data_IF_183636937568
#
_entry.id   IF_183636937568
#
_cell.length_a   1.000
_cell.length_b   1.000
_cell.length_c   1.000
_cell.angle_alpha   90.00
_cell.angle_beta   90.00
_cell.angle_gamma   90.00
#
_symmetry.space_group_name_H-M   'P 1'
#
loop_
_entity.id
_entity.type
_entity.pdbx_description
1 polymer ?
#
# COMPACT_ATOMS: atom_id res chain seq x y z
N UNK A 1 18.11 -51.37 -39.58
CA UNK A 1 18.58 -52.08 -40.71
C UNK A 1 18.38 -51.04 -42.47
N UNK A 2 19.03 -49.77 -42.35
CA UNK A 2 19.98 -50.39 -44.00
C UNK A 2 18.73 -49.76 -45.07
N UNK A 3 19.07 -49.39 -45.60
CA UNK A 3 20.52 -48.20 -46.80
C UNK A 3 20.15 -47.09 -47.46
N UNK A 4 20.90 -46.56 -47.36
CA UNK A 4 21.59 -45.79 -48.77
C UNK A 4 21.07 -44.67 -49.51
N UNK A 5 21.65 -43.53 -50.29
CA UNK A 5 22.85 -43.14 -50.62
C UNK A 5 22.55 -41.50 -51.29
N UNK A 6 23.52 -40.79 -51.83
CA UNK A 6 24.67 -40.58 -50.88
C UNK A 6 24.31 -39.02 -51.51
N UNK A 7 25.42 -37.85 -50.91
CA UNK A 7 26.42 -37.37 -51.88
C UNK A 7 26.35 -36.18 -52.37
N UNK A 8 26.77 -35.28 -51.78
CA UNK A 8 27.25 -33.47 -52.91
C UNK A 8 27.72 -32.96 -51.92
N UNK A 9 28.91 -32.84 -52.30
CA UNK A 9 30.22 -31.73 -52.08
C UNK A 9 30.49 -30.68 -52.46
N UNK A 10 30.25 -29.44 -52.17
CA UNK A 10 31.28 -28.18 -52.97
C UNK A 10 31.69 -27.22 -52.24
N UNK A 11 32.45 -26.46 -52.20
CA UNK A 11 33.48 -25.93 -51.41
C UNK A 11 33.28 -24.60 -51.15
N UNK A 12 34.20 -23.80 -49.91
CA UNK A 12 34.46 -22.58 -49.43
C UNK A 12 34.52 -21.44 -50.33
N UNK A 13 33.89 -20.26 -50.42
CA UNK A 13 34.26 -19.34 -50.97
C UNK A 13 35.52 -18.61 -50.34
N UNK A 14 36.82 -18.27 -51.14
CA UNK A 14 38.30 -17.91 -50.33
C UNK A 14 38.38 -16.45 -49.97
N UNK A 15 39.28 -16.22 -49.56
CA UNK A 15 39.81 -15.08 -48.62
C UNK A 15 40.05 -13.80 -49.86
N UNK A 16 39.69 -12.99 -49.54
CA UNK A 16 39.80 -11.47 -50.61
C UNK A 16 40.33 -10.66 -49.59
N UNK A 17 41.72 -10.55 -49.86
CA UNK A 17 42.66 -9.60 -48.87
C UNK A 17 41.94 -8.04 -49.05
N UNK A 18 42.25 -6.73 -48.14
CA UNK A 18 41.93 -5.52 -48.00
C UNK A 18 42.66 -4.73 -48.53
N UNK A 19 41.71 -4.35 -49.92
CA UNK A 19 42.05 -2.92 -50.74
C UNK A 19 42.15 -1.62 -49.83
N UNK A 20 43.34 -0.99 -49.43
CA UNK A 20 43.39 0.46 -48.63
C UNK A 20 43.15 1.77 -50.01
N UNK A 21 42.00 2.46 -49.17
CA UNK A 21 41.96 4.08 -50.30
C UNK A 21 41.80 4.76 -48.66
N UNK A 22 42.32 6.14 -49.54
CA UNK A 22 43.75 6.49 -49.06
C UNK A 22 43.42 7.82 -48.13
N UNK A 23 44.28 8.17 -47.31
CA UNK A 23 44.93 9.61 -46.64
C UNK A 23 44.55 10.48 -46.98
N UNK A 24 43.62 11.76 -46.57
CA UNK A 24 43.19 13.01 -46.96
C UNK A 24 44.22 14.12 -46.56
N UNK A 25 45.20 13.85 -47.09
CA UNK A 25 46.05 15.46 -46.80
C UNK A 25 45.33 16.63 -47.19
N UNK A 26 45.89 17.74 -46.12
CA UNK A 26 45.23 18.56 -46.61
C UNK A 26 45.81 19.93 -47.24
N UNK A 27 45.10 20.64 -48.25
CA UNK A 27 46.14 21.67 -48.66
C UNK A 27 46.14 23.12 -48.17
N UNK A 28 47.32 23.84 -48.50
CA UNK A 28 47.94 25.04 -47.35
C UNK A 28 47.07 26.11 -46.80
N UNK A 29 47.64 26.65 -46.30
CA UNK A 29 47.26 28.10 -45.45
C UNK A 29 46.86 28.80 -46.29
N UNK A 30 46.12 29.73 -46.91
CA UNK A 30 46.17 31.32 -47.69
C UNK A 30 45.62 32.19 -46.99
N UNK A 31 46.56 33.40 -46.89
CA UNK A 31 46.65 34.40 -46.09
C UNK A 31 45.54 35.09 -46.01
N UNK A 32 44.99 36.00 -44.64
CA UNK A 32 44.00 36.34 -44.26
C UNK A 32 44.49 38.18 -44.97
N UNK A 33 42.85 38.19 -45.78
CA UNK A 33 42.96 39.91 -45.83
C UNK A 33 41.97 40.18 -44.67
N UNK A 34 42.13 41.70 -44.02
CA UNK A 34 41.16 41.96 -42.92
C UNK A 34 40.14 42.42 -42.99
N UNK A 35 39.22 41.67 -42.33
CA UNK A 35 37.48 41.73 -42.46
C UNK A 35 36.85 42.71 -41.15
N UNK A 36 36.44 43.55 -41.35
CA UNK A 36 36.12 44.62 -40.54
C UNK A 36 35.48 44.10 -39.17
N UNK A 37 35.46 44.43 -37.40
CA UNK A 37 34.74 44.05 -36.89
C UNK A 37 33.43 43.75 -36.46
N UNK A 38 32.78 43.15 -36.84
CA UNK A 38 31.30 42.30 -36.71
C UNK A 38 31.55 42.64 -35.18
N UNK A 39 30.89 43.46 -34.58
CA UNK A 39 29.88 43.42 -33.07
C UNK A 39 29.36 41.82 -33.07
N UNK A 40 29.89 41.32 -31.93
CA UNK A 40 29.63 39.77 -31.73
C UNK A 40 28.67 39.99 -30.80
N UNK A 41 27.47 40.19 -30.84
CA UNK A 41 26.54 40.27 -29.31
C UNK A 41 26.69 38.74 -28.38
N UNK A 42 27.45 39.31 -26.97
CA UNK A 42 28.10 38.02 -26.53
C UNK A 42 26.10 37.16 -26.47
N UNK A 43 26.32 35.59 -26.52
CA UNK A 43 25.30 34.96 -25.76
C UNK A 43 25.70 34.98 -24.38
N UNK A 44 24.81 35.82 -23.52
CA UNK A 44 24.59 35.83 -22.39
C UNK A 44 23.61 34.97 -22.22
N UNK A 45 24.48 33.04 -21.87
CA UNK A 45 23.94 32.44 -21.77
C UNK A 45 25.00 32.25 -19.80
N UNK A 46 23.89 32.33 -18.87
CA UNK A 46 23.91 32.28 -17.37
C UNK A 46 23.97 30.76 -17.36
N UNK A 47 25.17 30.46 -17.42
CA UNK A 47 25.77 29.51 -16.73
C UNK A 47 25.51 29.43 -15.26
N UNK A 48 23.92 29.81 -14.84
CA UNK A 48 24.07 29.42 -13.35
C UNK A 48 24.81 28.24 -12.83
N UNK A 49 25.89 28.75 -11.89
CA UNK A 49 26.95 27.85 -11.59
C UNK A 49 25.77 27.04 -10.13
N UNK A 50 25.28 25.89 -10.87
CA UNK A 50 24.08 24.81 -9.91
C UNK A 50 25.50 24.99 -8.51
N UNK A 51 25.18 25.71 -7.79
CA UNK A 51 25.69 25.15 -6.06
C UNK A 51 25.50 24.18 -6.15
N UNK A 52 26.25 22.98 -6.00
CA UNK A 52 26.31 21.92 -5.27
C UNK A 52 25.41 21.91 -3.90
N UNK A 53 24.51 21.53 -3.46
CA UNK A 53 23.63 21.92 -2.05
C UNK A 53 24.54 20.81 -1.09
N UNK A 54 24.88 21.84 -0.45
CA UNK A 54 26.48 21.26 0.58
C UNK A 54 26.10 20.93 1.73
N UNK A 55 26.76 20.78 2.74
CA UNK A 55 26.19 20.28 3.96
C UNK A 55 25.16 20.91 4.70
N UNK A 56 24.86 22.40 5.04
CA UNK A 56 23.61 22.80 5.06
C UNK A 56 22.46 22.27 4.89
N UNK A 57 22.46 21.27 4.57
CA UNK A 57 21.18 21.02 4.27
C UNK A 57 20.83 19.70 5.29
N UNK A 58 21.96 19.21 5.72
CA UNK A 58 22.37 18.21 6.88
C UNK A 58 21.99 18.91 8.29
N UNK A 59 23.03 20.08 8.14
CA UNK A 59 22.90 20.59 9.42
C UNK A 59 21.26 21.29 9.86
N UNK A 60 20.59 21.66 8.96
CA UNK A 60 19.31 22.20 9.10
C UNK A 60 18.35 21.10 9.35
N UNK A 61 18.80 19.79 8.90
CA UNK A 61 17.76 18.41 9.16
C UNK A 61 18.20 18.41 10.84
N UNK A 62 19.72 17.94 11.10
CA UNK A 62 19.77 18.10 12.41
C UNK A 62 19.36 19.18 13.38
N UNK A 63 19.59 20.20 13.06
CA UNK A 63 18.99 21.20 13.64
C UNK A 63 17.58 21.17 14.41
N UNK A 64 16.57 21.14 12.89
CA UNK A 64 15.51 20.50 13.16
C UNK A 64 15.05 19.45 14.17
N UNK A 65 15.25 18.05 14.12
CA UNK A 65 15.88 17.10 14.80
C UNK A 65 15.67 17.46 16.13
N UNK A 66 17.25 18.30 16.60
CA UNK A 66 17.18 18.63 17.93
C UNK A 66 16.49 19.37 18.70
N UNK A 67 15.97 20.39 17.70
CA UNK A 67 14.75 21.22 18.18
C UNK A 67 13.44 20.45 18.63
N UNK A 68 13.69 19.10 17.90
CA UNK A 68 11.90 18.73 18.76
C UNK A 68 11.78 18.50 19.51
N UNK A 69 10.02 19.01 19.81
CA UNK A 69 9.48 18.43 21.21
C UNK A 69 9.92 17.07 21.53
N UNK A 70 10.32 17.54 23.28
CA UNK A 70 10.29 15.95 24.16
C UNK A 70 8.96 14.90 23.78
N UNK A 71 7.78 15.63 23.58
CA UNK A 71 6.54 14.68 23.16
C UNK A 71 7.10 13.86 21.50
N UNK A 72 7.27 14.56 20.84
CA UNK A 72 7.91 13.87 19.84
C UNK A 72 8.90 12.85 19.63
N UNK A 73 9.90 13.32 20.33
CA UNK A 73 10.99 11.94 20.77
C UNK A 73 10.66 10.62 21.61
N UNK A 74 9.59 11.10 22.45
CA UNK A 74 8.60 9.65 23.31
C UNK A 74 7.58 9.42 22.53
N UNK A 75 7.07 10.24 21.98
CA UNK A 75 5.89 9.47 20.22
C UNK A 75 6.89 8.41 19.33
N UNK A 76 8.19 9.43 18.71
CA UNK A 76 9.24 7.75 18.07
C UNK A 76 9.61 7.10 19.03
N UNK A 77 10.30 7.39 20.07
CA UNK A 77 10.67 6.02 20.55
C UNK A 77 9.73 5.12 21.01
N UNK A 78 8.45 5.34 21.53
CA UNK A 78 7.13 4.76 21.78
C UNK A 78 7.14 3.75 20.34
N UNK A 79 6.74 4.33 18.95
CA UNK A 79 6.04 3.40 18.21
C UNK A 79 7.65 2.75 17.36
N UNK A 80 8.80 3.19 17.46
CA UNK A 80 9.78 2.37 17.40
C UNK A 80 9.87 1.08 17.87
N UNK A 81 10.22 1.73 19.50
CA UNK A 81 10.24 -0.04 20.21
C UNK A 81 8.99 -0.46 20.26
N UNK A 82 8.10 -0.23 19.79
CA UNK A 82 6.23 -0.94 19.80
C UNK A 82 7.10 -2.10 18.12
N UNK A 83 7.41 -1.51 17.27
CA UNK A 83 7.57 -2.05 15.78
C UNK A 83 8.67 -2.63 16.20
N UNK A 84 9.67 -2.10 16.53
CA UNK A 84 10.96 -3.43 16.76
C UNK A 84 10.82 -4.53 17.81
N UNK A 85 9.96 -4.41 19.30
CA UNK A 85 9.69 -5.41 19.69
C UNK A 85 9.04 -6.75 18.88
N UNK A 86 7.43 -6.38 17.62
CA UNK A 86 7.36 -7.44 17.01
C UNK A 86 8.24 -7.94 16.34
N UNK A 87 9.15 -7.07 15.28
CA UNK A 87 10.27 -8.06 14.58
C UNK A 87 11.12 -8.78 15.29
N UNK A 88 11.50 -8.48 16.30
CA UNK A 88 12.72 -8.75 17.53
C UNK A 88 11.93 -10.57 17.77
N UNK A 89 10.35 -10.14 18.09
CA UNK A 89 9.77 -11.24 18.99
C UNK A 89 9.57 -12.35 17.66
N UNK A 90 9.50 -12.00 16.79
CA UNK A 90 9.33 -13.03 15.81
C UNK A 90 10.69 -13.51 14.91
N UNK A 91 11.62 -13.67 15.50
CA UNK A 91 13.15 -14.04 15.48
C UNK A 91 13.67 -13.63 14.26
N UNK A 92 13.89 -12.53 13.71
CA UNK A 92 14.72 -11.88 12.72
C UNK A 92 15.41 -13.16 12.21
N UNK A 93 16.59 -13.84 12.78
CA UNK A 93 17.23 -14.52 11.97
C UNK A 93 16.36 -16.11 11.37
N UNK A 94 15.50 -16.17 11.72
CA UNK A 94 14.36 -16.92 11.30
C UNK A 94 13.55 -16.32 10.42
N UNK A 95 13.64 -15.17 9.76
CA UNK A 95 12.75 -14.37 8.97
C UNK A 95 13.66 -14.20 7.84
N UNK A 96 15.26 -13.64 8.17
CA UNK A 96 16.49 -13.65 7.20
C UNK A 96 16.89 -14.83 6.44
N UNK A 97 16.72 -16.08 7.40
CA UNK A 97 17.35 -17.45 6.44
C UNK A 97 16.73 -17.73 4.86
N UNK A 98 17.53 -18.36 4.35
CA UNK A 98 17.15 -18.83 3.03
C UNK A 98 16.35 -19.93 3.11
N UNK A 99 15.10 -19.86 3.82
CA UNK A 99 14.24 -20.89 4.09
C UNK A 99 12.76 -20.75 3.29
N UNK A 100 11.88 -21.35 2.89
CA UNK A 100 10.68 -21.57 2.76
C UNK A 100 9.43 -21.43 4.03
N UNK A 101 8.77 -20.49 4.48
CA UNK A 101 7.99 -20.35 5.44
C UNK A 101 6.71 -21.55 5.52
N UNK A 102 6.73 -22.03 6.30
CA UNK A 102 6.52 -23.19 6.94
C UNK A 102 4.99 -22.83 7.99
N UNK A 103 4.42 -23.49 8.51
CA UNK A 103 2.53 -23.95 9.32
C UNK A 103 1.73 -23.44 9.00
N UNK A 104 0.43 -23.85 9.17
CA UNK A 104 -0.76 -23.86 8.82
C UNK A 104 -0.63 -23.75 7.56
N UNK A 105 -1.91 -23.02 6.32
CA UNK A 105 -1.73 -22.54 5.36
C UNK A 105 -0.36 -21.80 4.37
N UNK A 106 0.47 -21.71 6.05
CA UNK A 106 1.57 -20.47 4.99
C UNK A 106 2.55 -21.59 4.13
N UNK A 107 2.27 -22.68 4.01
CA UNK A 107 3.44 -23.81 3.66
C UNK A 107 2.63 -23.73 1.73
N UNK A 108 1.25 -23.42 1.64
CA UNK A 108 0.58 -24.06 0.65
C UNK A 108 0.79 -21.78 0.13
N UNK A 109 0.63 -21.09 0.31
CA UNK A 109 0.56 -19.85 -0.30
C UNK A 109 2.36 -20.21 -0.70
N UNK A 110 3.35 -20.35 -0.81
CA UNK A 110 4.72 -20.34 -1.60
C UNK A 110 4.71 -20.77 -3.14
N UNK A 111 3.46 -21.33 -3.15
CA UNK A 111 3.23 -21.91 -4.38
C UNK A 111 2.64 -20.38 -5.48
N UNK A 112 1.64 -19.45 -4.62
CA UNK A 112 1.42 -18.26 -5.41
C UNK A 112 2.26 -17.88 -6.13
N UNK A 113 2.96 -16.98 -5.40
CA UNK A 113 3.73 -16.04 -5.80
C UNK A 113 4.85 -16.53 -6.89
N UNK A 114 5.39 -18.00 -6.88
CA UNK A 114 6.08 -18.78 -7.60
C UNK A 114 6.02 -18.47 -8.91
N UNK A 115 4.83 -19.34 -8.81
CA UNK A 115 3.51 -19.40 -10.00
C UNK A 115 3.65 -18.65 -10.59
N UNK A 116 2.89 -16.82 -10.05
CA UNK A 116 3.00 -15.85 -10.42
C UNK A 116 4.01 -14.96 -11.37
N UNK A 117 5.17 -15.24 -10.67
CA UNK A 117 6.51 -14.84 -10.96
C UNK A 117 7.03 -15.52 -12.50
N UNK A 118 7.08 -16.65 -12.34
CA UNK A 118 7.50 -17.93 -13.59
C UNK A 118 6.17 -18.48 -14.73
N UNK A 119 5.03 -18.06 -14.45
CA UNK A 119 3.76 -18.46 -15.65
C UNK A 119 3.30 -17.15 -15.87
N UNK A 120 2.89 -15.93 -14.74
CA UNK A 120 1.84 -15.15 -15.08
C UNK A 120 2.53 -13.74 -15.80
N UNK A 121 3.72 -13.07 -14.76
CA UNK A 121 3.78 -12.29 -15.28
C UNK A 121 4.87 -12.08 -16.41
N UNK A 122 5.09 -12.93 -16.89
CA UNK A 122 5.92 -12.91 -18.06
C UNK A 122 5.25 -12.38 -18.98
N UNK A 123 3.90 -13.18 -19.46
CA UNK A 123 2.65 -13.32 -20.12
C UNK A 123 1.60 -11.79 -19.96
N UNK A 124 1.94 -11.12 -18.87
CA UNK A 124 1.45 -9.79 -18.20
C UNK A 124 0.01 -10.03 -17.97
N UNK A 125 -0.19 -11.48 -17.21
CA UNK A 125 -0.94 -11.56 -16.88
C UNK A 125 -0.38 -11.81 -15.42
N UNK A 126 -1.93 -11.63 -14.41
CA UNK A 126 -2.10 -11.68 -12.88
C UNK A 126 -2.86 -12.82 -12.72
N UNK A 127 -4.03 -13.87 -13.69
CA UNK A 127 -4.34 -15.33 -13.43
C UNK A 127 -4.64 -15.69 -14.45
N UNK A 128 -4.68 -17.06 -14.69
CA UNK A 128 -4.76 -18.20 -15.45
C UNK A 128 -5.23 -19.14 -15.03
N UNK A 129 -4.69 -20.41 -15.46
CA UNK A 129 -5.01 -21.87 -15.43
C UNK A 129 -3.87 -22.55 -14.98
N UNK A 130 -3.73 -23.43 -14.11
CA UNK A 130 -2.93 -24.50 -13.95
C UNK A 130 -2.93 -26.00 -14.05
N UNK A 131 -1.98 -26.71 -14.52
CA UNK A 131 -2.02 -27.97 -14.34
C UNK A 131 -1.83 -28.83 -12.88
N UNK A 132 -1.16 -27.90 -12.25
CA UNK A 132 -0.60 -28.33 -11.07
C UNK A 132 -1.28 -29.16 -10.50
N UNK A 133 -2.31 -29.23 -9.98
CA UNK A 133 -3.50 -30.14 -9.46
C UNK A 133 -4.25 -30.93 -10.15
N UNK A 134 -4.72 -32.17 -10.02
CA UNK A 134 -5.71 -32.80 -10.52
C UNK A 134 -6.03 -32.51 -12.00
N UNK A 135 -7.07 -32.32 -12.84
CA UNK A 135 -7.51 -31.94 -14.00
C UNK A 135 -7.22 -29.91 -14.24
N UNK A 136 -6.12 -29.37 -13.14
CA UNK A 136 -6.24 -28.11 -13.11
C UNK A 136 -7.09 -27.43 -12.37
N UNK A 137 -6.80 -25.82 -12.29
CA UNK A 137 -7.38 -25.15 -11.35
C UNK A 137 -7.64 -23.56 -11.81
N UNK A 138 -7.79 -22.75 -11.34
CA UNK A 138 -7.92 -20.90 -11.67
C UNK A 138 -6.84 -20.58 -10.63
N UNK A 139 -5.57 -20.43 -11.24
CA UNK A 139 -4.09 -19.73 -10.50
C UNK A 139 -4.52 -18.76 -10.46
N UNK A 140 -4.61 -18.04 -9.10
CA UNK A 140 -4.66 -16.50 -8.45
C UNK A 140 -6.25 -15.93 -8.86
N UNK A 141 -7.39 -16.32 -9.45
CA UNK A 141 -8.44 -15.77 -9.45
C UNK A 141 -9.17 -15.69 -8.15
N UNK A 142 -8.83 -15.90 -6.89
CA UNK A 142 -9.57 -16.04 -5.54
C UNK A 142 -8.42 -15.47 -4.74
N UNK A 143 -7.52 -15.38 -5.12
CA UNK A 143 -6.04 -14.87 -4.55
C UNK A 143 -6.35 -13.21 -4.11
N UNK A 144 -5.93 -12.66 -3.19
CA UNK A 144 -5.61 -11.35 -3.06
C UNK A 144 -4.25 -10.79 -3.95
N UNK A 145 -4.17 -10.17 -4.94
CA UNK A 145 -3.10 -10.03 -5.72
C UNK A 145 -1.80 -9.30 -4.81
N UNK A 146 -1.67 -8.47 -4.19
CA UNK A 146 -0.85 -7.14 -4.01
C UNK A 146 0.22 -8.10 -3.30
N UNK A 147 -0.14 -8.66 -2.28
CA UNK A 147 1.00 -9.58 -1.49
C UNK A 147 1.90 -10.65 -2.06
N UNK A 148 0.85 -11.05 -3.21
CA UNK A 148 2.02 -11.84 -3.82
C UNK A 148 2.72 -11.06 -4.80
N UNK A 149 2.33 -9.99 -5.51
CA UNK A 149 3.16 -9.19 -6.42
C UNK A 149 4.14 -8.43 -5.52
N UNK A 150 4.58 -8.12 -4.02
CA UNK A 150 5.13 -7.33 -3.11
C UNK A 150 6.22 -8.47 -2.29
N UNK A 151 5.87 -9.78 -2.80
CA UNK A 151 7.03 -10.97 -2.65
C UNK A 151 7.86 -10.68 -3.93
N UNK A 152 6.68 -11.53 -4.91
CA UNK A 152 7.76 -11.51 -6.65
C UNK A 152 8.43 -10.17 -6.47
N UNK A 153 8.34 -8.59 -6.12
CA UNK A 153 8.53 -7.90 -6.06
C UNK A 153 10.04 -7.62 -5.60
N UNK A 154 9.89 -8.16 -3.90
CA UNK A 154 11.23 -8.22 -2.97
C UNK A 154 12.09 -9.63 -3.73
N UNK A 155 11.75 -10.79 -4.13
CA UNK A 155 12.36 -11.70 -4.55
C UNK A 155 13.41 -11.20 -5.63
N UNK A 156 13.44 -10.29 -6.28
CA UNK A 156 13.98 -9.66 -7.49
C UNK A 156 15.45 -9.41 -6.88
N UNK A 157 15.61 -9.03 -5.69
CA UNK A 157 16.79 -8.61 -4.95
C UNK A 157 17.42 -9.42 -3.63
N UNK A 158 16.43 -10.33 -3.01
CA UNK A 158 16.37 -11.73 -1.95
C UNK A 158 16.15 -12.79 -2.29
N UNK A 159 16.29 -13.67 -1.74
CA UNK A 159 16.01 -15.05 -1.87
C UNK A 159 14.31 -15.10 -1.77
N UNK A 160 13.91 -16.03 -2.16
CA UNK A 160 12.49 -16.31 -2.13
C UNK A 160 12.05 -16.37 -0.82
N UNK A 161 12.17 -17.44 -0.14
CA UNK A 161 11.97 -17.46 1.14
C UNK A 161 11.96 -16.26 2.19
N UNK A 162 13.39 -15.44 2.00
CA UNK A 162 13.52 -14.02 2.43
C UNK A 162 12.55 -13.26 2.43
N UNK A 163 12.05 -13.01 0.74
CA UNK A 163 11.00 -11.68 0.64
C UNK A 163 9.66 -12.34 1.06
N UNK A 164 9.29 -13.62 0.98
CA UNK A 164 8.20 -13.61 1.22
C UNK A 164 7.94 -13.30 2.59
N UNK A 165 8.90 -14.16 3.89
CA UNK A 165 8.73 -13.89 5.08
C UNK A 165 8.83 -12.58 5.32
N UNK A 166 9.66 -11.74 4.55
CA UNK A 166 8.98 -10.03 4.82
C UNK A 166 8.17 -9.49 4.37
N UNK A 167 7.36 -9.81 3.97
CA UNK A 167 6.22 -9.49 3.51
C UNK A 167 4.91 -10.30 4.11
N UNK A 168 5.17 -11.36 4.54
CA UNK A 168 4.48 -11.80 5.63
C UNK A 168 4.11 -11.59 7.06
N UNK A 169 5.31 -10.99 7.48
CA UNK A 169 5.25 -10.24 8.44
C UNK A 169 5.35 -9.02 8.49
N UNK A 170 5.35 -8.05 7.68
CA UNK A 170 5.30 -6.41 7.39
C UNK A 170 3.93 -5.90 7.92
N UNK A 171 2.92 -6.58 7.83
CA UNK A 171 1.54 -6.49 8.63
C UNK A 171 1.55 -5.98 9.89
N UNK A 172 2.16 -7.20 10.99
CA UNK A 172 2.14 -7.17 12.24
C UNK A 172 3.24 -6.52 12.94
N UNK A 173 4.18 -6.06 11.80
CA UNK A 173 5.27 -5.16 12.17
C UNK A 173 5.11 -3.44 11.98
N UNK A 174 4.08 -3.21 10.63
CA UNK A 174 3.99 -2.25 10.73
C UNK A 174 2.94 -1.73 11.32
N UNK A 175 1.89 -2.44 12.39
CA UNK A 175 0.72 -1.95 12.75
C UNK A 175 0.58 -1.39 13.73
N UNK A 176 2.10 -1.18 14.58
CA UNK A 176 1.95 -0.27 15.49
C UNK A 176 2.20 1.20 15.44
N UNK A 177 2.88 1.13 13.73
CA UNK A 177 3.07 2.32 13.24
C UNK A 177 1.77 3.13 12.43
N UNK A 178 1.01 2.30 11.55
CA UNK A 178 -0.33 2.54 11.39
C UNK A 178 -1.13 2.69 12.25
N UNK A 179 -1.09 2.16 13.21
CA UNK A 179 -2.13 2.82 14.60
C UNK A 179 -1.85 4.53 14.88
N UNK A 180 -0.20 4.65 15.24
CA UNK A 180 0.25 5.63 15.54
C UNK A 180 0.15 6.66 14.31
N UNK A 181 -0.02 6.22 12.36
CA UNK A 181 -0.65 6.97 11.96
C UNK A 181 -1.74 7.80 11.66
N UNK A 182 -2.57 6.69 12.09
CA UNK A 182 -4.21 6.79 11.95
C UNK A 182 -4.65 7.86 13.22
N UNK A 183 -3.75 7.77 14.59
CA UNK A 183 -3.98 9.23 15.48
C UNK A 183 -3.13 10.60 15.24
N UNK A 184 -2.39 10.49 14.62
CA UNK A 184 -1.49 11.61 13.69
C UNK A 184 -2.38 12.51 12.93
N UNK A 185 -2.68 11.64 11.86
CA UNK A 185 -3.57 12.29 11.13
C UNK A 185 -5.05 12.58 11.30
N UNK A 186 -5.55 12.35 12.51
CA UNK A 186 -6.63 11.85 13.05
C UNK A 186 -6.91 13.46 14.27
N UNK A 187 -5.37 14.18 14.10
CA UNK A 187 -4.78 15.11 15.31
C UNK A 187 -4.99 14.83 16.21
N UNK A 188 -5.05 13.55 17.10
CA UNK A 188 -5.38 13.06 18.47
C UNK A 188 -4.10 13.82 19.31
N UNK A 189 -4.41 14.77 19.95
CA UNK A 189 -3.60 15.46 21.52
C UNK A 189 -2.24 14.24 21.90
N UNK A 190 -1.41 15.05 22.37
CA UNK A 190 -0.44 14.32 22.95
C UNK A 190 -0.71 13.76 24.20
N UNK A 191 -0.75 12.15 24.49
CA UNK A 191 -0.21 11.23 23.78
C UNK A 191 -0.56 10.53 23.18
N UNK A 192 -2.15 10.56 22.67
CA UNK A 192 -2.65 9.42 21.84
C UNK A 192 -2.13 8.99 20.79
N UNK A 193 -1.31 9.36 20.04
CA UNK A 193 -1.27 8.85 18.93
C UNK A 193 -0.17 7.46 19.38
N UNK A 194 0.58 8.48 20.63
CA UNK A 194 1.55 7.35 20.66
C UNK A 194 1.21 5.94 21.41
N UNK A 195 -0.02 5.95 22.25
CA UNK A 195 -0.59 5.01 23.19
C UNK A 195 -1.41 4.04 22.05
N UNK A 196 -1.88 4.72 20.96
CA UNK A 196 -2.29 3.97 19.81
C UNK A 196 -1.05 2.78 19.11
N UNK A 197 -0.28 3.59 18.98
CA UNK A 197 1.22 2.30 18.75
C UNK A 197 0.97 1.48 20.13
N UNK A 198 1.08 1.58 21.56
CA UNK A 198 0.70 0.96 22.25
C UNK A 198 -0.07 -0.41 22.37
N UNK A 199 -1.41 0.54 21.98
CA UNK A 199 -2.65 -0.57 21.62
C UNK A 199 -2.15 -1.41 20.38
N UNK A 200 -1.94 -1.03 19.33
CA UNK A 200 -0.90 -1.99 18.33
C UNK A 200 -0.55 -2.80 18.40
N UNK A 201 0.54 -2.80 19.39
CA UNK A 201 1.62 -3.86 19.93
C UNK A 201 0.67 -4.91 20.54
N UNK A 202 -0.52 -4.48 21.35
CA UNK A 202 -0.98 -5.20 22.44
C UNK A 202 -1.84 -6.05 21.41
N UNK A 203 -2.65 -5.98 20.44
CA UNK A 203 -3.48 -6.12 19.47
C UNK A 203 -2.38 -7.42 18.76
N UNK A 204 -1.38 -6.92 18.44
CA UNK A 204 -0.68 -8.29 17.65
C UNK A 204 -0.06 -9.10 18.23
N UNK A 205 0.07 -8.94 19.62
CA UNK A 205 0.07 -10.31 20.59
C UNK A 205 -0.63 -10.93 21.21
N UNK A 206 -2.08 -10.43 20.80
CA UNK A 206 -3.51 -11.26 21.49
C UNK A 206 -3.18 -12.95 20.74
N UNK A 207 -3.63 -13.96 21.78
CA UNK A 207 -3.76 -14.90 21.39
C UNK A 207 -5.06 -15.73 21.17
N UNK A 208 -6.27 -14.76 21.34
CA UNK A 208 -7.34 -15.05 22.15
C UNK A 208 -8.08 -15.77 20.50
N UNK A 209 -7.45 -15.67 19.07
CA UNK A 209 -7.95 -16.36 18.03
C UNK A 209 -6.65 -15.92 17.29
N UNK A 210 -6.58 -17.18 16.30
CA UNK A 210 -5.45 -17.77 15.72
C UNK A 210 -5.59 -18.07 14.27
N UNK A 211 -6.80 -17.63 13.61
CA UNK A 211 -7.14 -17.83 12.28
C UNK A 211 -8.35 -16.74 11.60
N UNK A 212 -8.24 -15.37 12.26
CA UNK A 212 -9.24 -14.63 11.74
C UNK A 212 -8.48 -13.37 11.03
N UNK A 213 -6.81 -13.07 11.49
CA UNK A 213 -5.90 -12.48 10.86
C UNK A 213 -5.77 -11.41 11.34
N UNK A 214 -4.63 -10.28 11.36
CA UNK A 214 -4.26 -9.17 12.20
C UNK A 214 -3.43 -9.30 13.46
N UNK A 215 -3.13 -10.72 14.11
CA UNK A 215 -2.14 -10.98 14.81
C UNK A 215 -0.99 -11.74 14.64
N UNK A 216 -0.30 -11.98 15.29
CA UNK A 216 0.99 -12.32 15.16
C UNK A 216 0.79 -13.85 14.69
N UNK A 217 -0.26 -14.77 15.69
CA UNK A 217 -0.69 -16.13 15.51
C UNK A 217 -1.22 -16.26 14.20
N UNK A 218 -2.42 -15.56 14.07
CA UNK A 218 -3.34 -15.60 12.85
C UNK A 218 -2.31 -15.61 11.33
N UNK A 219 -0.90 -14.19 11.41
CA UNK A 219 -0.31 -13.89 10.73
C UNK A 219 0.38 -15.20 9.86
N UNK A 220 0.94 -16.20 11.16
CA UNK A 220 1.67 -17.49 10.94
C UNK A 220 0.57 -18.17 10.66
N UNK A 221 -0.24 -18.15 10.69
CA UNK A 221 -1.39 -19.38 9.92
C UNK A 221 -1.74 -19.09 8.73
N UNK A 222 -1.48 -18.03 8.06
CA UNK A 222 -1.81 -18.20 6.79
C UNK A 222 -2.25 -16.95 6.30
N UNK A 223 -2.50 -15.90 7.55
CA UNK A 223 -3.72 -15.01 7.51
C UNK A 223 -2.77 -13.45 7.13
N UNK A 224 -1.76 -13.42 6.45
CA UNK A 224 -0.80 -12.26 6.14
C UNK A 224 -1.00 -11.42 5.60
N UNK A 225 -1.85 -11.82 4.34
CA UNK A 225 -2.07 -10.74 3.82
C UNK A 225 -2.92 -9.82 4.43
N UNK A 226 -4.18 -10.21 5.45
CA UNK A 226 -5.02 -9.36 6.21
C UNK A 226 -4.12 -8.98 6.93
N UNK A 227 -3.22 -9.20 7.76
CA UNK A 227 -2.97 -8.73 8.75
C UNK A 227 -2.15 -6.76 7.96
N UNK A 228 -1.62 -7.18 6.62
CA UNK A 228 -0.74 -6.36 5.60
C UNK A 228 -2.36 -4.88 5.32
N UNK A 229 -3.24 -5.92 5.35
CA UNK A 229 -4.73 -5.12 4.55
C UNK A 229 -4.93 -3.92 5.43
N UNK A 230 -5.16 -4.74 7.03
CA UNK A 230 -5.46 -4.09 8.10
C UNK A 230 -4.68 -2.67 8.74
N UNK A 231 -3.09 -2.93 8.26
CA UNK A 231 -2.53 -1.75 8.51
C UNK A 231 -2.61 -0.54 7.45
N UNK A 232 -2.96 -0.91 6.03
CA UNK A 232 -3.05 0.07 5.35
C UNK A 232 -4.74 1.06 5.90
N UNK A 233 -5.54 -0.54 6.47
CA UNK A 233 -6.48 0.19 6.29
C UNK A 233 -6.71 1.18 7.46
N UNK A 234 -5.90 1.37 8.72
CA UNK A 234 -5.72 2.49 9.68
C UNK A 234 -4.91 3.54 9.26
N UNK A 235 -4.16 3.72 8.50
CA UNK A 235 -3.84 5.07 7.68
C UNK A 235 -5.03 5.65 6.92
N UNK A 236 -5.68 4.55 6.05
CA UNK A 236 -6.91 5.27 5.18
C UNK A 236 -7.89 6.15 5.84
N UNK A 237 -8.28 5.23 7.35
CA UNK A 237 -9.06 6.25 8.11
C UNK A 237 -8.29 7.18 8.54
N UNK A 238 -7.14 6.87 8.89
CA UNK A 238 -6.44 8.49 9.31
C UNK A 238 -6.31 9.59 7.88
N UNK A 239 -6.30 9.33 7.17
CA UNK A 239 -6.08 10.24 5.64
C UNK A 239 -7.78 10.70 5.73
N UNK A 240 -9.08 9.93 5.95
CA UNK A 240 -10.18 10.14 5.76
C UNK A 240 -10.64 11.26 7.03
N UNK A 241 -9.66 10.92 7.89
CA UNK A 241 -10.20 11.91 9.37
C UNK A 241 -9.89 13.45 8.78
N UNK A 242 -8.41 13.18 8.53
CA UNK A 242 -7.43 14.49 7.86
C UNK A 242 -8.16 15.13 6.80
N UNK A 243 -8.62 14.54 5.73
CA UNK A 243 -9.51 14.85 4.51
C UNK A 243 -10.40 15.60 4.82
N UNK A 244 -11.48 14.93 5.92
CA UNK A 244 -12.84 15.88 6.12
C UNK A 244 -12.43 16.72 6.72
N UNK A 245 -11.64 16.94 7.52
CA UNK A 245 -11.01 18.51 8.45
C UNK A 245 -10.30 19.12 7.07
N UNK A 246 -9.63 19.19 6.11
CA UNK A 246 -8.94 19.65 5.67
C UNK A 246 -9.37 20.02 3.95
N UNK A 247 -10.37 19.16 3.30
CA UNK A 247 -10.14 18.69 1.94
C UNK A 247 -9.01 18.18 1.32
N UNK A 248 -8.01 18.21 1.91
CA UNK A 248 -6.67 17.54 1.21
C UNK A 248 -6.80 15.96 1.25
N UNK A 249 -5.61 15.22 0.90
CA UNK A 249 -5.22 14.03 1.08
C UNK A 249 -6.25 12.80 0.12
N UNK A 250 -7.20 13.57 -0.73
CA UNK A 250 -7.79 12.36 -1.30
C UNK A 250 -7.59 11.02 -2.26
N UNK A 251 -6.39 11.59 -2.88
CA UNK A 251 -5.56 11.32 -3.57
C UNK A 251 -5.03 9.70 -2.85
N UNK A 252 -4.08 10.13 -1.90
CA UNK A 252 -3.60 9.16 -0.86
C UNK A 252 -4.55 8.34 0.08
N UNK A 253 -5.77 8.60 0.15
CA UNK A 253 -6.91 7.72 1.16
C UNK A 253 -7.58 6.96 0.00
N UNK A 254 -7.98 7.07 -1.21
CA UNK A 254 -8.38 6.78 -2.46
C UNK A 254 -6.74 5.27 -3.00
N UNK A 255 -5.63 5.64 -2.86
CA UNK A 255 -4.52 5.12 -2.93
C UNK A 255 -4.68 3.83 -1.71
N UNK A 256 -4.45 4.38 -0.52
CA UNK A 256 -4.60 3.03 0.95
C UNK A 256 -5.28 2.17 0.81
N UNK A 257 -6.82 2.60 0.54
CA UNK A 257 -7.98 1.86 0.41
C UNK A 257 -8.15 0.49 -0.81
N UNK A 258 -7.25 1.14 -1.96
CA UNK A 258 -6.94 0.29 -2.95
C UNK A 258 -6.05 -0.91 -2.47
N UNK A 259 -4.96 -0.29 -1.87
CA UNK A 259 -3.77 -1.13 -1.52
C UNK A 259 -4.78 -2.66 -0.29
N UNK A 260 -5.47 -1.38 0.62
CA UNK A 260 -6.29 -2.55 1.18
C UNK A 260 -7.17 -3.53 0.96
N UNK A 261 -8.27 -3.19 -0.50
CA UNK A 261 -8.84 -3.68 -1.32
C UNK A 261 -8.06 -4.92 -1.78
N UNK A 262 -6.89 -4.47 -2.47
CA UNK A 262 -6.14 -5.63 -3.32
C UNK A 262 -5.50 -6.31 -2.48
N UNK A 263 -4.74 -6.33 -0.87
CA UNK A 263 -4.85 -7.09 0.29
C UNK A 263 -5.97 -7.83 0.26
N UNK A 264 -6.45 -7.79 1.08
CA UNK A 264 -7.91 -7.92 1.72
C UNK A 264 -9.25 -7.63 1.95
N UNK A 265 -10.31 -8.53 1.38
CA UNK A 265 -11.50 -8.19 1.49
C UNK A 265 -11.84 -8.11 2.64
N UNK A 266 -11.92 -8.44 3.96
CA UNK A 266 -12.65 -8.44 5.56
C UNK A 266 -11.88 -6.98 6.00
N UNK A 267 -10.60 -7.00 6.01
CA UNK A 267 -10.30 -4.99 6.08
C UNK A 267 -11.08 -4.24 5.37
N UNK A 268 -11.06 -4.27 4.01
CA UNK A 268 -11.85 -3.67 3.46
C UNK A 268 -12.80 -3.16 4.12
N UNK A 269 -13.89 -4.24 4.27
CA UNK A 269 -15.01 -4.21 4.80
C UNK A 269 -14.76 -2.98 6.00
N UNK A 270 -13.79 -3.60 7.05
CA UNK A 270 -13.68 -2.99 7.90
C UNK A 270 -13.09 -1.13 7.73
N UNK A 271 -12.47 -1.26 6.65
CA UNK A 271 -11.85 0.40 6.11
C UNK A 271 -13.29 1.13 5.92
N UNK A 272 -13.92 0.76 4.93
CA UNK A 272 -15.48 1.04 4.31
C UNK A 272 -16.24 1.68 5.62
N UNK A 273 -16.35 0.68 6.29
CA UNK A 273 -17.47 0.34 7.60
C UNK A 273 -16.75 1.73 8.92
N UNK A 274 -15.77 2.09 9.23
CA UNK A 274 -14.66 2.68 9.98
C UNK A 274 -15.10 3.81 9.31
N UNK A 275 -14.72 4.18 8.05
CA UNK A 275 -15.04 5.72 7.30
C UNK A 275 -16.28 5.77 7.92
N UNK A 276 -17.61 5.01 7.19
CA UNK A 276 -18.89 5.25 7.27
C UNK A 276 -19.26 5.81 8.62
N UNK A 277 -18.84 5.12 9.77
CA UNK A 277 -18.95 5.62 11.07
C UNK A 277 -18.37 6.56 11.45
N UNK A 278 -17.10 7.43 11.29
CA UNK A 278 -16.60 8.21 10.99
C UNK A 278 -17.28 9.92 10.90
N UNK A 279 -18.02 9.63 9.06
CA UNK A 279 -18.93 10.65 8.59
C UNK A 279 -20.26 10.27 9.26
N UNK A 280 -20.47 9.57 10.26
CA UNK A 280 -22.04 9.30 10.86
C UNK A 280 -21.65 9.87 12.14
N UNK A 281 -21.05 9.32 12.53
CA UNK A 281 -20.27 10.29 14.27
C UNK A 281 -20.38 12.01 13.66
N UNK A 282 -19.41 12.11 12.77
CA UNK A 282 -20.03 14.09 12.75
C UNK A 282 -21.40 14.58 12.23
N UNK A 283 -22.11 13.71 11.84
CA UNK A 283 -23.57 13.98 11.19
C UNK A 283 -24.53 13.84 12.84
N UNK A 284 -24.11 12.95 13.49
CA UNK A 284 -24.69 12.79 14.60
C UNK A 284 -24.00 14.41 15.52
N UNK A 285 -22.69 15.05 15.78
CA UNK A 285 -22.46 16.20 15.93
C UNK A 285 -23.05 17.48 15.76
N UNK A 286 -23.35 17.29 14.86
CA UNK A 286 -24.40 18.06 13.72
C UNK A 286 -25.59 18.75 14.17
N UNK A 287 -25.97 17.44 14.60
CA UNK A 287 -27.26 17.46 14.87
C UNK A 287 -28.40 18.39 16.08
N UNK A 288 -27.40 18.58 16.50
CA UNK A 288 -27.88 20.03 17.82
C UNK A 288 -27.77 21.11 17.02
N UNK A 289 -27.01 21.41 15.78
CA UNK A 289 -27.18 22.87 15.61
C UNK A 289 -27.89 22.80 14.52
N UNK A 290 -28.47 22.22 14.46
CA UNK A 290 -29.48 21.98 13.32
C UNK A 290 -31.23 22.13 13.71
N UNK A 291 -31.67 21.30 14.93
CA UNK A 291 -32.74 21.07 15.51
C UNK A 291 -32.32 21.08 16.70
N UNK A 292 -31.77 21.60 17.50
CA UNK A 292 -31.69 21.77 18.63
C UNK A 292 -31.36 20.60 19.54
N UNK A 293 -30.66 20.97 20.87
CA UNK A 293 -30.58 19.44 21.94
C UNK A 293 -31.94 18.88 22.09
N UNK A 294 -32.36 19.43 22.58
CA UNK A 294 -33.50 18.32 22.91
C UNK A 294 -33.96 17.82 21.96
N UNK A 295 -34.44 18.32 20.87
CA UNK A 295 -35.10 17.75 19.36
C UNK A 295 -33.75 16.44 18.96
N UNK A 296 -32.83 16.63 19.51
CA UNK A 296 -31.58 15.72 18.68
C UNK A 296 -31.69 14.13 19.76
N UNK A 297 -31.75 14.36 21.42
CA UNK A 297 -32.64 14.05 22.67
C UNK A 297 -33.07 12.91 21.61
N UNK A 298 -34.63 13.39 21.74
CA UNK A 298 -36.07 12.87 21.02
C UNK A 298 -35.60 11.73 19.85
N UNK A 299 -34.57 12.19 19.17
CA UNK A 299 -34.54 11.45 17.46
C UNK A 299 -33.72 10.33 18.12
N UNK A 300 -32.67 10.62 19.12
CA UNK A 300 -31.79 9.74 19.42
C UNK A 300 -32.36 8.59 20.24
N UNK A 301 -33.39 9.09 20.76
CA UNK A 301 -34.38 8.02 21.26
C UNK A 301 -35.16 7.27 20.58
N UNK A 302 -36.09 7.66 20.04
CA UNK A 302 -36.74 7.40 18.65
C UNK A 302 -35.72 6.66 18.39
N UNK A 303 -35.15 6.34 17.46
CA UNK A 303 -33.90 5.70 16.28
C UNK A 303 -33.60 4.69 17.75
N UNK A 304 -33.46 4.84 18.73
CA UNK A 304 -32.97 3.69 19.13
C UNK A 304 -33.80 2.53 19.58
N UNK A 305 -35.60 3.03 19.81
CA UNK A 305 -36.37 2.50 20.35
C UNK A 305 -36.95 2.00 18.91
N UNK A 306 -37.04 2.30 17.90
CA UNK A 306 -37.04 2.02 16.43
C UNK A 306 -36.23 0.47 16.03
N UNK A 307 -34.89 0.71 16.40
CA UNK A 307 -33.71 -0.69 16.61
C UNK A 307 -34.83 -1.53 17.41
N UNK A 308 -35.30 -1.49 18.75
CA UNK A 308 -35.18 -1.96 19.68
C UNK A 308 -36.57 -2.71 19.54
N UNK A 309 -37.73 -2.19 18.67
CA UNK A 309 -39.14 -2.91 18.51
C UNK A 309 -38.92 -3.90 17.30
N UNK A 310 -37.56 -3.38 16.10
CA UNK A 310 -37.54 -4.16 15.15
C UNK A 310 -37.18 -5.13 15.28
N UNK A 311 -36.18 -4.63 15.94
CA UNK A 311 -35.36 -6.51 16.55
C UNK A 311 -36.15 -7.27 17.57
N UNK A 312 -37.24 -7.27 18.27
CA UNK A 312 -38.68 -7.77 18.77
C UNK A 312 -39.32 -8.28 17.99
N UNK A 313 -40.00 -7.42 17.04
CA UNK A 313 -41.00 -7.27 16.07
C UNK A 313 -40.75 -8.35 15.19
N UNK A 314 -39.24 -8.37 14.53
CA UNK A 314 -38.82 -8.79 13.38
C UNK A 314 -37.96 -9.99 13.79
N UNK A 315 -38.14 -11.00 12.89
CA UNK A 315 -37.23 -12.28 12.68
C UNK A 315 -36.33 -12.31 11.28
N UNK A 316 -36.52 -10.97 10.63
CA UNK A 316 -36.08 -10.78 9.38
C UNK A 316 -34.78 -10.23 9.35
N UNK A 317 -33.35 -10.79 9.25
CA UNK A 317 -32.38 -10.08 9.72
C UNK A 317 -32.18 -8.61 8.57
N UNK A 318 -32.65 -9.26 7.49
CA UNK A 318 -32.93 -7.82 6.48
C UNK A 318 -33.61 -6.96 6.64
N UNK A 319 -34.80 -6.87 7.57
CA UNK A 319 -35.04 -6.09 8.08
C UNK A 319 -34.76 -5.16 9.22
N UNK A 320 -34.05 -5.81 10.46
CA UNK A 320 -33.01 -5.27 11.02
C UNK A 320 -32.07 -4.31 10.77
N UNK A 321 -31.41 -4.92 9.54
CA UNK A 321 -29.83 -4.10 8.98
C UNK A 321 -30.40 -3.12 8.38
N UNK A 322 -31.78 -2.77 7.49
CA UNK A 322 -32.27 -2.30 6.88
C UNK A 322 -32.49 -0.50 7.59
N UNK A 323 -33.06 -1.33 8.92
CA UNK A 323 -33.23 -0.22 9.58
C UNK A 323 -32.26 0.63 10.18
N UNK A 324 -31.42 0.06 10.18
CA UNK A 324 -29.97 0.30 11.11
C UNK A 324 -29.43 1.22 9.62
N UNK A 325 -29.19 0.40 8.67
CA UNK A 325 -28.60 1.46 7.36
C UNK A 325 -29.65 2.48 6.89
N UNK A 326 -30.80 2.55 7.57
CA UNK A 326 -31.92 3.93 7.04
C UNK A 326 -31.20 4.71 8.22
N UNK A 327 -30.97 4.54 9.35
CA UNK A 327 -30.27 5.61 10.32
C UNK A 327 -28.97 6.18 10.23
N UNK A 328 -28.40 5.37 9.67
CA UNK A 328 -26.90 5.43 9.01
C UNK A 328 -27.05 6.25 8.23
N UNK A 329 -27.86 6.03 7.24
CA UNK A 329 -27.90 6.90 6.00
C UNK A 329 -28.50 8.84 6.34
N UNK A 330 -29.61 8.71 7.51
CA UNK A 330 -30.02 9.81 7.51
C UNK A 330 -28.62 10.84 8.43
N UNK A 331 -27.91 10.03 9.31
CA UNK A 331 -26.45 10.82 9.33
C UNK A 331 -25.52 10.98 8.43
N UNK A 332 -25.55 10.48 7.57
CA UNK A 332 -24.86 10.73 6.48
C UNK A 332 -25.22 11.83 5.58
N UNK A 333 -26.61 11.89 5.45
CA UNK A 333 -27.34 12.63 4.66
C UNK A 333 -27.19 14.09 5.41
N UNK A 334 -27.08 14.51 6.73
CA UNK A 334 -26.67 15.90 7.43
C UNK A 334 -25.55 15.94 7.06
N UNK A 335 -24.24 15.61 6.74
CA UNK A 335 -23.07 15.73 6.56
C UNK A 335 -22.72 15.45 4.84
N UNK A 336 -23.96 15.48 4.08
CA UNK A 336 -23.76 15.50 2.51
C UNK A 336 -22.49 16.34 2.35
N UNK A 337 -21.82 16.93 2.47
CA UNK A 337 -20.79 17.69 1.71
C UNK A 337 -19.52 16.59 2.20
N UNK A 338 -19.62 16.10 3.48
CA UNK A 338 -18.46 15.27 3.59
C UNK A 338 -18.82 13.76 3.60
N UNK A 339 -20.06 13.84 3.30
CA UNK A 339 -20.54 12.21 2.53
C UNK A 339 -19.74 12.05 1.40
N UNK A 340 -20.46 13.34 0.33
CA UNK A 340 -19.99 12.88 -0.81
C UNK A 340 -18.23 12.95 -1.18
N UNK A 341 -17.61 13.74 -0.77
CA UNK A 341 -15.83 13.39 -0.05
C UNK A 341 -15.77 12.60 0.25
N UNK A 342 -16.11 11.43 0.94
CA UNK A 342 -15.79 10.10 1.05
C UNK A 342 -16.22 9.47 0.22
N UNK A 343 -17.53 9.21 -0.36
CA UNK A 343 -17.79 8.20 -0.93
C UNK A 343 -16.98 8.50 -2.89
N UNK A 344 -17.03 9.89 -3.18
CA UNK A 344 -15.97 9.50 -4.27
C UNK A 344 -14.22 9.25 -4.27
N UNK A 345 -13.82 10.02 -2.95
CA UNK A 345 -12.65 9.04 -2.44
C UNK A 345 -13.00 7.55 -2.75
N UNK A 346 -14.03 6.69 -1.95
CA UNK A 346 -14.06 5.01 -2.20
C UNK A 346 -13.96 4.74 -3.27
N UNK A 347 -14.84 5.65 -4.33
CA UNK A 347 -15.48 5.20 -6.17
C UNK A 347 -13.66 5.08 -6.67
N UNK A 348 -13.05 5.76 -6.33
CA UNK A 348 -11.76 6.26 -7.34
C UNK A 348 -10.76 5.23 -6.39
N UNK A 349 -10.60 5.04 -5.42
CA UNK A 349 -10.05 3.56 -4.45
C UNK A 349 -10.37 2.27 -5.37
N UNK A 350 -11.71 2.11 -5.57
CA UNK A 350 -12.31 1.10 -5.92
C UNK A 350 -12.07 0.90 -7.41
N UNK A 351 -11.69 2.04 -8.28
CA UNK A 351 -11.57 2.26 -9.55
C UNK A 351 -9.76 1.61 -9.83
N UNK A 352 -9.23 2.29 -8.73
CA UNK A 352 -7.74 1.46 -8.87
C UNK A 352 -7.36 0.16 -8.32
N UNK A 353 -8.81 -0.66 -8.07
CA UNK A 353 -8.53 -1.98 -8.19
C UNK A 353 -9.29 -2.95 -9.47
N UNK A 354 -9.83 -1.61 -10.32
CA UNK A 354 -10.40 -2.51 -11.29
C UNK A 354 -9.44 -3.21 -12.25
N UNK A 355 -8.69 -3.56 -12.24
CA UNK A 355 -7.35 -4.03 -13.26
C UNK A 355 -7.37 -5.59 -12.57
N UNK A 356 -8.27 -5.82 -11.41
CA UNK A 356 -8.03 -7.02 -10.73
C UNK A 356 -9.28 -7.23 -10.28
#
# INVERSE_FOLDING_TARGET
MVSSHPGGSEPPPESGTPTADPVDEQPPVDVLAPMEPVEAEAPTAGLARRSFRGPAAVSRWAGRIMAAPMESWITFIVVAASAAAVFVRLHPSKILSDTLPAGGDMGAHVWGPAYLRDNLLPNFRFRGWTQDWYAGFPAMHFYMILPYLLIVLLDVVLPYGVAFKLIAVAGVVSLPVAAWAFGRLARLPFPLPAMLSVAGLAYVFDFNFTIYGGNIASTLAGEFAFSLALSFALVFLGLVVAGLDTGRYRGWAAVFLALTALSHLIPLLFAVGGAVIIVATRGYHRLPALVGRTQTLLVTIAGFMLVAATVRVSSSAVVRIAVVVMLIGVLLAVEFRRTWWALTTGVAGLLLTAFW
#
